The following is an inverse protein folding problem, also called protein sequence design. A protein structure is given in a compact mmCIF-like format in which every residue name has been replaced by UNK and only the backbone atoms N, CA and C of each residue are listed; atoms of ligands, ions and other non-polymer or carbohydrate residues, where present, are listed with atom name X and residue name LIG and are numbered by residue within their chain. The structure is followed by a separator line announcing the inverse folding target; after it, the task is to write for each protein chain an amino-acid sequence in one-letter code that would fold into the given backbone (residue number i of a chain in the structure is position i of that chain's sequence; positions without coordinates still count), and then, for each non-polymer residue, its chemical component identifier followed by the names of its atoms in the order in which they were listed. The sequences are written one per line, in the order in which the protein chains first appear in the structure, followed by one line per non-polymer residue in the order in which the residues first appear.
data_IF_642052976604
#
_entry.id   IF_642052976604
#
_cell.length_a   1.000
_cell.length_b   1.000
_cell.length_c   1.000
_cell.angle_alpha   90.00
_cell.angle_beta   90.00
_cell.angle_gamma   90.00
#
_symmetry.space_group_name_H-M   'P 1'
#
loop_
_entity.id
_entity.type
_entity.pdbx_description
1 polymer ?
#
# COMPACT_ATOMS: atom_id res chain seq x y z
N UNK A 1 -22.01 -7.54 2.18
CA UNK A 1 -21.07 -8.51 3.46
C UNK A 1 -20.50 -9.32 1.90
N UNK A 2 -20.49 -9.56 0.92
CA UNK A 2 -19.43 -10.46 0.27
C UNK A 2 -17.82 -9.51 -0.57
N UNK A 3 -18.28 -8.18 -0.76
CA UNK A 3 -16.82 -7.84 -1.07
C UNK A 3 -15.80 -7.23 0.11
N UNK A 4 -15.98 -7.52 1.26
CA UNK A 4 -14.75 -7.21 2.43
C UNK A 4 -14.39 -9.08 2.13
N UNK A 5 -14.89 -10.33 1.92
CA UNK A 5 -14.32 -11.10 1.91
C UNK A 5 -13.74 -11.96 1.07
N UNK A 6 -14.20 -10.97 -0.43
CA UNK A 6 -13.46 -11.26 -1.85
C UNK A 6 -11.75 -10.59 -1.32
N UNK A 7 -12.26 -9.24 -1.09
CA UNK A 7 -11.15 -8.36 -0.65
C UNK A 7 -9.89 -8.84 0.32
N UNK A 8 -10.64 -9.33 1.35
CA UNK A 8 -9.49 -10.25 2.63
C UNK A 8 -8.98 -11.66 1.83
N UNK A 9 -9.60 -12.24 1.30
CA UNK A 9 -9.05 -13.38 0.09
C UNK A 9 -7.93 -13.18 -1.03
N UNK A 10 -8.10 -12.34 -1.56
CA UNK A 10 -7.29 -11.51 -2.49
C UNK A 10 -5.72 -11.25 -1.76
N UNK A 11 -6.01 -10.09 -0.59
CA UNK A 11 -5.00 -10.02 0.56
C UNK A 11 -4.36 -11.36 1.25
N UNK A 12 -5.07 -12.05 1.33
CA UNK A 12 -4.62 -13.28 1.75
C UNK A 12 -3.47 -14.40 0.62
N UNK A 13 -3.96 -13.97 -0.41
CA UNK A 13 -3.18 -15.24 -1.65
C UNK A 13 -2.15 -14.36 -1.83
N UNK A 14 -2.29 -12.82 -2.07
CA UNK A 14 -1.09 -12.13 -2.28
C UNK A 14 0.20 -11.84 -0.95
N UNK A 15 -0.33 -12.08 0.10
CA UNK A 15 0.80 -12.39 1.05
C UNK A 15 1.43 -13.47 1.17
N UNK A 16 0.91 -14.30 0.79
CA UNK A 16 1.80 -16.06 0.37
C UNK A 16 2.23 -15.69 -0.61
N UNK A 17 1.70 -15.22 -1.38
CA UNK A 17 2.38 -15.01 -2.89
C UNK A 17 3.71 -14.25 -2.66
N UNK A 18 3.50 -13.16 -1.98
CA UNK A 18 4.82 -12.40 -1.83
C UNK A 18 5.99 -12.65 -0.81
N UNK A 19 5.44 -13.72 -0.05
CA UNK A 19 6.26 -14.32 1.45
C UNK A 19 7.89 -14.43 1.05
N UNK A 20 8.09 -15.95 0.21
CA UNK A 20 9.27 -16.26 -0.38
C UNK A 20 9.88 -15.11 -1.45
N UNK A 21 9.28 -13.99 -1.97
CA UNK A 21 9.80 -12.99 -2.20
C UNK A 21 10.86 -11.95 -1.54
N UNK A 22 10.03 -11.75 -0.34
CA UNK A 22 10.18 -11.00 1.03
C UNK A 22 11.21 -11.73 1.30
N UNK A 23 11.29 -12.88 1.73
CA UNK A 23 12.17 -13.84 2.40
C UNK A 23 13.50 -13.75 2.08
N UNK A 24 13.51 -13.92 0.99
CA UNK A 24 14.52 -13.77 -0.09
C UNK A 24 15.35 -12.40 -0.18
N UNK A 25 14.81 -11.20 -0.33
CA UNK A 25 15.26 -10.16 -0.75
C UNK A 25 15.45 -8.93 0.36
N UNK A 26 14.05 -9.01 1.85
CA UNK A 26 14.47 -8.44 2.52
C UNK A 26 14.37 -6.97 1.83
N UNK A 27 13.91 -6.10 0.63
CA UNK A 27 13.87 -5.20 -0.14
C UNK A 27 12.38 -4.58 0.18
N UNK A 28 12.26 -3.61 0.79
CA UNK A 28 10.53 -2.72 0.61
C UNK A 28 10.42 -2.44 -0.32
N UNK A 29 11.45 -1.51 -1.44
CA UNK A 29 11.35 -0.63 -2.29
C UNK A 29 10.99 -1.93 -3.47
N UNK A 30 11.86 -3.00 -3.74
CA UNK A 30 11.68 -4.82 -4.71
C UNK A 30 10.24 -5.14 -4.38
N UNK A 31 9.92 -5.40 -3.13
CA UNK A 31 8.65 -5.79 -2.58
C UNK A 31 7.44 -4.78 -3.27
N UNK A 32 7.44 -3.49 -3.13
CA UNK A 32 6.68 -2.56 -3.44
C UNK A 32 6.62 -3.05 -5.10
N UNK A 33 7.71 -2.83 -5.91
CA UNK A 33 6.96 -3.10 -7.39
C UNK A 33 6.83 -4.50 -7.69
N UNK A 34 7.24 -5.59 -6.90
CA UNK A 34 6.86 -6.69 -7.01
C UNK A 34 5.32 -6.96 -7.04
N UNK A 35 4.56 -6.32 -5.96
CA UNK A 35 3.34 -6.38 -5.62
C UNK A 35 2.28 -5.53 -6.81
N UNK A 36 3.22 -4.22 -7.35
CA UNK A 36 2.68 -3.99 -8.39
C UNK A 36 2.58 -4.42 -9.75
N UNK A 37 3.50 -5.20 -9.99
CA UNK A 37 3.90 -5.96 -10.99
C UNK A 37 2.75 -7.07 -11.25
N UNK A 38 1.55 -7.30 -9.78
CA UNK A 38 0.90 -8.37 -9.76
C UNK A 38 -0.71 -7.71 -9.65
N UNK A 39 -0.70 -6.90 -10.23
CA UNK A 39 -1.37 -5.87 -9.57
C UNK A 39 -2.51 -5.58 -8.27
N UNK A 40 -1.05 -5.46 -7.28
CA UNK A 40 -1.29 -5.20 -6.24
C UNK A 40 -1.38 -3.69 -5.98
N UNK A 41 -3.07 -3.05 -5.53
CA UNK A 41 -2.17 -1.43 -5.62
C UNK A 41 -3.21 -0.85 -4.70
N UNK A 42 -2.82 0.16 -4.35
CA UNK A 42 -3.41 0.62 -3.09
C UNK A 42 -3.36 0.31 -1.55
N UNK A 43 -4.49 0.52 -1.20
CA UNK A 43 -5.09 -0.56 0.24
C UNK A 43 -4.34 -1.95 0.35
N UNK A 44 -4.76 -2.38 -1.15
CA UNK A 44 -4.57 -3.55 -1.28
C UNK A 44 -3.16 -4.01 -0.79
N UNK A 45 -2.04 -3.32 -1.66
CA UNK A 45 -0.70 -3.58 -1.94
C UNK A 45 -0.12 -3.18 0.26
N UNK A 46 -0.76 -2.03 0.13
CA UNK A 46 -0.47 -1.42 2.26
C UNK A 46 -0.92 -2.49 2.81
N UNK A 47 -2.07 -3.55 2.67
CA UNK A 47 -2.64 -4.15 3.62
C UNK A 47 -1.83 -5.61 3.72
N UNK A 48 -1.04 -6.11 2.40
CA UNK A 48 -0.24 -7.14 2.51
C UNK A 48 0.85 -6.45 2.77
N UNK A 49 1.73 -5.64 2.54
CA UNK A 49 2.87 -5.24 2.89
C UNK A 49 2.79 -5.23 5.03
N UNK A 50 1.99 -4.43 5.34
CA UNK A 50 1.47 -4.70 6.61
C UNK A 50 1.79 -5.68 7.64
N UNK A 51 1.01 -6.66 6.73
CA UNK A 51 0.79 -7.97 7.36
C UNK A 51 2.03 -8.86 7.45
N UNK A 52 3.01 -8.75 6.20
CA UNK A 52 4.01 -9.65 5.84
C UNK A 52 5.55 -8.76 6.63
N UNK A 53 5.12 -7.19 6.77
CA UNK A 53 6.22 -7.35 7.46
C UNK A 53 5.97 -7.25 9.02
N UNK A 54 5.01 -7.53 9.23
CA UNK A 54 4.23 -7.24 10.84
C UNK A 54 4.81 -6.19 11.49
N UNK A 55 3.82 -4.61 10.70
CA UNK A 55 4.60 -3.53 10.99
C UNK A 55 2.76 -2.94 11.33
N UNK A 56 2.75 -1.51 11.76
CA UNK A 56 1.33 -0.85 12.18
C UNK A 56 1.11 -0.20 10.18
N UNK A 57 -0.12 0.20 10.28
CA UNK A 57 -0.53 0.68 8.96
C UNK A 57 0.06 2.31 8.83
N UNK A 58 1.00 2.91 9.48
CA UNK A 58 1.27 4.08 9.48
C UNK A 58 2.81 3.50 8.59
N UNK A 59 4.02 2.63 9.25
CA UNK A 59 4.65 2.06 8.99
C UNK A 59 4.47 1.48 7.55
N UNK A 60 3.63 0.62 7.31
CA UNK A 60 3.22 0.45 5.91
C UNK A 60 2.68 1.04 4.72
N UNK A 61 2.40 2.42 5.24
CA UNK A 61 1.73 3.68 4.77
C UNK A 61 3.29 4.55 3.92
N UNK A 62 4.23 4.57 4.90
CA UNK A 62 5.26 4.48 4.85
C UNK A 62 6.35 4.03 3.83
N UNK A 63 5.87 2.49 4.26
CA UNK A 63 7.21 1.81 3.03
C UNK A 63 6.31 1.63 1.42
N UNK A 64 5.31 1.72 1.72
CA UNK A 64 4.46 2.11 0.10
C UNK A 64 4.60 3.90 -0.81
N UNK A 65 4.46 4.59 0.27
CA UNK A 65 4.93 5.48 -0.60
C UNK A 65 6.23 6.03 -0.32
N UNK A 66 7.45 5.39 -0.08
CA UNK A 66 8.71 5.85 0.16
C UNK A 66 9.14 4.94 -1.35
N UNK A 67 8.20 4.02 -1.82
CA UNK A 67 8.75 3.39 -2.67
C UNK A 67 8.72 3.88 -4.34
N UNK A 68 9.61 4.21 -5.23
CA UNK A 68 10.16 4.92 -6.20
C UNK A 68 8.65 4.45 -7.58
N UNK A 69 8.34 2.77 -7.44
CA UNK A 69 7.33 2.39 -7.72
C UNK A 69 6.14 3.07 -7.68
N UNK A 70 5.78 3.69 -6.84
CA UNK A 70 4.41 4.26 -6.45
C UNK A 70 4.08 5.92 -5.92
N UNK A 71 5.39 6.45 -6.76
CA UNK A 71 5.44 8.29 -7.16
C UNK A 71 4.32 8.57 -7.41
N UNK A 72 3.47 8.02 -8.47
CA UNK A 72 1.89 8.43 -9.39
C UNK A 72 0.95 8.36 -7.64
N UNK A 73 0.79 7.49 -7.00
CA UNK A 73 0.07 6.82 -6.16
C UNK A 73 0.34 8.23 -4.46
N UNK A 74 1.55 8.24 -4.55
CA UNK A 74 2.00 9.15 -3.54
C UNK A 74 1.38 10.84 -4.15
N UNK A 75 1.80 11.40 -5.36
CA UNK A 75 1.57 12.40 -5.51
C UNK A 75 0.23 12.69 -5.61
N UNK A 76 -0.73 11.81 -5.98
CA UNK A 76 -2.02 11.98 -6.02
C UNK A 76 -2.93 11.95 -4.23
N UNK A 77 -2.44 11.43 -3.49
CA UNK A 77 -2.14 11.17 -2.22
C UNK A 77 -2.24 12.56 -1.65
N UNK A 78 -0.70 13.07 -1.94
CA UNK A 78 -0.80 14.41 -1.58
C UNK A 78 -1.59 15.11 -2.38
N UNK A 79 -1.41 15.67 -2.97
CA UNK A 79 -2.32 16.66 -3.76
C UNK A 79 -3.95 16.23 -3.19
N UNK A 80 -4.62 14.83 -2.82
CA UNK A 80 -5.81 15.10 -2.01
C UNK A 80 -5.83 15.67 -0.93
N UNK A 81 -4.85 15.01 -0.29
CA UNK A 81 -4.65 15.98 1.62
C UNK A 81 -4.44 17.80 0.73
N UNK A 82 -3.88 18.01 -0.01
CA UNK A 82 -3.81 19.40 -0.12
C UNK A 82 -5.23 20.10 -0.17
N UNK A 83 -6.14 19.64 -1.15
CA UNK A 83 -7.38 20.30 -1.85
C UNK A 83 -8.33 19.72 -0.39
N UNK A 84 -8.04 19.08 0.77
CA UNK A 84 -8.76 18.70 1.64
C UNK A 84 -8.41 19.85 2.82
N UNK A 85 -7.51 19.86 3.03
CA UNK A 85 -6.24 21.15 3.60
C UNK A 85 -7.01 22.47 3.38
N UNK A 86 -7.05 22.77 2.22
CA UNK A 86 -7.59 23.75 1.87
C UNK A 86 -9.28 24.20 2.07
N UNK A 87 -10.13 23.47 1.60
CA UNK A 87 -11.21 23.38 1.98
C UNK A 87 -11.38 23.33 3.40
N UNK A 88 -10.47 22.61 4.60
CA UNK A 88 -11.09 22.83 5.76
C UNK A 88 -10.66 24.26 5.99
N UNK A 89 -10.07 24.95 5.46
CA UNK A 89 -8.86 26.17 5.74
C UNK A 89 -9.93 27.22 5.27
N UNK A 90 -11.38 26.63 4.35
CA UNK A 90 -12.39 28.57 3.94
C UNK A 90 -13.56 28.29 4.54
N UNK A 91 -13.83 27.52 5.52
CA UNK A 91 -14.97 27.51 6.69
C UNK A 91 -14.67 29.36 7.58
N UNK A 92 -13.79 29.75 7.15
CA UNK A 92 -13.40 31.49 8.57
C UNK A 92 -13.95 32.51 7.70
#
# INVERSE_FOLDING_TARGET
MGFDAERSARIAVMQETARPFWEATGDTDALQQFLKDHGCDGVEAMLVTMRLLNTDLAEAQRAFFAAPCRDAERRFHDHALGLLEEAAGTDD
#
